data_IF_158869974046
#
_entry.id   IF_158869974046
#
_cell.length_a   1.000
_cell.length_b   1.000
_cell.length_c   1.000
_cell.angle_alpha   90.00
_cell.angle_beta   90.00
_cell.angle_gamma   90.00
#
_symmetry.space_group_name_H-M   'P 1'
#
loop_
_entity.id
_entity.type
_entity.pdbx_description
1 polymer ?
#
# COMPACT_ATOMS: atom_id res chain seq x y z
N UNK A 1 -2.39 -30.74 4.96
CA UNK A 1 -2.56 -29.50 4.88
C UNK A 1 -4.00 -28.96 4.06
N UNK A 2 -4.66 -28.72 4.66
CA UNK A 2 -6.49 -28.18 4.24
C UNK A 2 -6.15 -26.81 4.29
N UNK A 3 -5.95 -26.01 3.46
CA UNK A 3 -6.39 -24.63 3.10
C UNK A 3 -7.68 -24.02 3.25
N UNK A 4 -8.36 -23.39 4.20
CA UNK A 4 -10.08 -23.53 4.14
C UNK A 4 -9.71 -21.52 3.99
N UNK A 5 -10.37 -21.28 2.60
CA UNK A 5 -10.04 -20.00 2.58
C UNK A 5 -11.89 -19.40 2.61
N UNK A 6 -11.58 -18.86 4.42
CA UNK A 6 -13.08 -18.49 4.19
C UNK A 6 -13.23 -16.58 3.89
N UNK A 7 -13.60 -16.50 2.87
CA UNK A 7 -13.92 -15.30 2.39
C UNK A 7 -15.65 -14.79 3.18
N UNK A 8 -15.32 -13.81 4.12
CA UNK A 8 -16.61 -13.38 4.38
C UNK A 8 -15.86 -11.81 4.92
N UNK A 9 -16.73 -11.15 4.01
CA UNK A 9 -16.83 -9.41 4.88
C UNK A 9 -16.44 -8.68 3.30
N UNK A 10 -17.42 -7.85 2.89
CA UNK A 10 -17.32 -6.39 2.71
C UNK A 10 -16.99 -5.37 3.08
N UNK A 11 -16.05 -4.40 2.70
CA UNK A 11 -15.87 -3.26 3.35
C UNK A 11 -16.95 -2.33 3.95
N UNK A 12 -18.38 -2.93 3.91
CA UNK A 12 -19.32 -2.26 4.30
C UNK A 12 -19.38 -2.73 6.19
N UNK A 13 -18.96 -3.41 6.48
CA UNK A 13 -18.87 -4.39 8.23
C UNK A 13 -17.87 -3.42 8.86
N UNK A 14 -16.88 -2.83 7.95
CA UNK A 14 -15.31 -2.40 9.27
C UNK A 14 -15.73 -1.65 10.33
N UNK A 15 -17.26 -0.34 9.94
CA UNK A 15 -17.10 0.57 10.94
C UNK A 15 -18.10 -0.03 11.93
N UNK A 16 -18.39 -1.09 12.22
CA UNK A 16 -19.78 -1.94 12.94
C UNK A 16 -19.39 -2.30 14.12
N UNK A 17 -19.81 -2.14 15.14
CA UNK A 17 -19.19 -2.31 17.00
C UNK A 17 -19.55 -3.73 17.03
N UNK A 18 -20.28 -4.61 16.13
CA UNK A 18 -20.24 -5.60 15.70
C UNK A 18 -18.95 -6.94 15.44
N UNK A 19 -18.50 -5.72 14.41
CA UNK A 19 -17.53 -6.74 13.91
C UNK A 19 -16.34 -7.36 14.81
N UNK A 20 -16.10 -6.98 16.13
CA UNK A 20 -15.33 -7.56 16.85
C UNK A 20 -15.96 -9.00 17.04
N UNK A 21 -17.08 -9.21 17.38
CA UNK A 21 -17.66 -10.17 18.20
C UNK A 21 -17.93 -11.08 17.19
N UNK A 22 -17.38 -10.77 15.51
CA UNK A 22 -17.57 -11.94 14.48
C UNK A 22 -16.42 -12.55 14.24
N UNK A 23 -15.45 -11.78 14.42
CA UNK A 23 -14.30 -12.17 13.95
C UNK A 23 -13.68 -12.92 15.03
N UNK A 24 -14.33 -13.11 17.05
CA UNK A 24 -13.82 -13.89 17.64
C UNK A 24 -14.95 -15.15 17.50
N UNK A 25 -15.52 -14.97 17.00
CA UNK A 25 -16.75 -16.48 16.63
C UNK A 25 -16.00 -17.07 15.47
N UNK A 26 -15.64 -16.71 14.23
CA UNK A 26 -14.73 -17.05 13.26
C UNK A 26 -13.33 -17.87 13.40
N UNK A 27 -12.66 -17.00 14.87
CA UNK A 27 -11.40 -17.66 15.06
C UNK A 27 -12.08 -18.95 16.01
N UNK A 28 -12.78 -18.75 16.91
CA UNK A 28 -13.23 -20.07 17.91
C UNK A 28 -14.07 -21.33 17.08
N UNK A 29 -14.75 -20.86 15.79
CA UNK A 29 -14.81 -22.20 14.41
C UNK A 29 -13.68 -22.67 14.01
N UNK A 30 -12.60 -22.05 13.84
CA UNK A 30 -11.37 -22.48 13.05
C UNK A 30 -10.47 -23.61 14.33
N UNK A 31 -10.30 -22.81 15.39
CA UNK A 31 -9.51 -23.64 16.30
C UNK A 31 -11.27 -25.04 16.93
N UNK A 32 -12.26 -25.02 16.67
CA UNK A 32 -12.76 -25.97 16.80
C UNK A 32 -12.52 -27.00 15.53
N UNK A 33 -12.56 -26.54 14.42
CA UNK A 33 -11.83 -27.81 13.40
C UNK A 33 -10.25 -27.99 13.19
N UNK A 34 -9.42 -27.78 14.84
CA UNK A 34 -8.43 -28.29 14.70
C UNK A 34 -7.71 -27.81 13.85
N UNK A 35 -7.42 -26.69 13.31
CA UNK A 35 -6.41 -26.04 12.20
C UNK A 35 -5.10 -25.83 13.34
N UNK A 36 -3.85 -26.32 12.67
CA UNK A 36 -2.88 -25.94 12.79
C UNK A 36 -2.52 -24.30 13.35
N UNK A 37 -3.55 -23.84 12.74
CA UNK A 37 -2.61 -21.82 13.00
C UNK A 37 -3.88 -21.29 12.09
N UNK A 38 -3.68 -19.66 11.82
CA UNK A 38 -4.25 -19.09 11.13
C UNK A 38 -3.61 -17.79 10.85
N UNK A 39 -3.49 -17.64 9.66
CA UNK A 39 -3.44 -16.26 8.62
C UNK A 39 -4.68 -15.66 8.36
N UNK A 40 -4.84 -14.39 8.92
CA UNK A 40 -5.75 -13.57 8.82
C UNK A 40 -5.38 -12.39 8.02
N UNK A 41 -6.16 -12.43 7.12
CA UNK A 41 -5.68 -11.62 5.96
C UNK A 41 -6.77 -10.34 6.01
N UNK A 42 -5.80 -9.02 5.95
CA UNK A 42 -7.06 -7.87 5.57
C UNK A 42 -7.43 -6.98 4.45
N UNK A 43 -8.55 -6.27 4.54
CA UNK A 43 -8.93 -5.95 2.82
C UNK A 43 -7.72 -5.19 2.45
N UNK A 44 -7.68 -4.02 3.55
CA UNK A 44 -6.31 -2.59 3.86
C UNK A 44 -5.85 -2.78 4.66
N UNK A 45 -4.46 -2.26 4.40
CA UNK A 45 -3.52 -2.22 5.92
C UNK A 45 -4.25 -1.71 7.19
N UNK A 46 -3.79 -1.80 8.04
CA UNK A 46 -4.87 -1.35 9.28
C UNK A 46 -4.47 -1.89 10.57
N UNK A 47 -4.47 -1.29 11.33
CA UNK A 47 -4.19 -2.18 12.89
C UNK A 47 -5.51 -2.45 13.37
N UNK A 48 -5.21 -4.03 13.45
CA UNK A 48 -6.38 -5.11 13.88
C UNK A 48 -6.21 -5.01 15.55
N UNK A 49 -7.25 -4.62 16.37
CA UNK A 49 -7.62 -4.88 17.44
C UNK A 49 -8.70 -5.81 18.31
N UNK A 50 -9.08 -6.99 17.37
CA UNK A 50 -9.68 -7.61 17.58
C UNK A 50 -8.98 -9.22 17.51
N UNK A 51 -7.91 -9.32 17.42
CA UNK A 51 -7.49 -10.43 17.63
C UNK A 51 -6.99 -10.86 19.12
N UNK A 52 -7.21 -12.27 19.68
CA UNK A 52 -7.06 -12.68 20.81
C UNK A 52 -5.68 -12.59 21.05
N UNK A 53 -4.95 -12.07 22.23
CA UNK A 53 -3.62 -12.11 22.72
C UNK A 53 -2.97 -13.63 23.17
N UNK A 54 -3.76 -14.76 23.73
CA UNK A 54 -3.66 -15.59 24.52
C UNK A 54 -4.30 -16.44 22.95
N UNK A 55 -4.23 -16.82 21.73
CA UNK A 55 -4.84 -17.91 21.02
C UNK A 55 -3.85 -18.88 21.36
N UNK A 56 -4.65 -20.43 21.60
CA UNK A 56 -3.57 -21.54 21.88
C UNK A 56 -2.93 -22.35 20.97
N UNK A 57 -3.15 -21.72 19.44
CA UNK A 57 -2.46 -21.86 18.01
C UNK A 57 -2.09 -20.76 17.72
N UNK A 58 -0.56 -20.70 16.61
CA UNK A 58 -0.05 -19.90 15.93
C UNK A 58 -1.28 -18.91 15.06
N UNK A 59 -0.73 -17.69 15.17
CA UNK A 59 -1.48 -16.69 14.51
C UNK A 59 -0.28 -15.99 13.59
N UNK A 60 -0.79 -15.49 12.19
CA UNK A 60 -0.29 -14.52 11.94
C UNK A 60 -0.94 -13.54 10.81
N UNK A 61 -0.65 -11.97 10.80
CA UNK A 61 -0.91 -10.91 10.35
C UNK A 61 -0.71 -11.09 8.91
N UNK A 62 -1.58 -10.68 7.76
CA UNK A 62 -1.12 -10.36 6.47
C UNK A 62 -1.80 -9.42 5.98
N UNK A 63 -0.57 -8.43 5.28
CA UNK A 63 -1.48 -7.09 5.17
C UNK A 63 -1.96 -5.95 5.93
N UNK A 64 -1.60 -6.33 7.39
CA UNK A 64 -2.05 -5.14 8.43
C UNK A 64 -1.10 -5.82 9.39
N UNK A 65 -1.24 -5.42 10.50
CA UNK A 65 -1.06 -5.08 12.17
C UNK A 65 -1.97 -5.45 12.79
N UNK A 66 -1.10 -6.09 13.81
CA UNK A 66 -2.03 -5.97 15.04
C UNK A 66 -1.46 -5.53 16.43
N UNK A 67 -2.44 -5.14 17.58
CA UNK A 67 -1.86 -4.91 18.85
C UNK A 67 -1.02 -5.71 19.21
N UNK A 68 -1.23 -7.12 19.06
CA UNK A 68 -0.88 -8.72 19.84
C UNK A 68 0.84 -8.37 19.61
N UNK A 69 1.59 -8.70 20.76
CA UNK A 69 2.71 -8.55 20.83
C UNK A 69 2.88 -10.36 20.02
N UNK A 70 2.37 -10.96 20.03
CA UNK A 70 2.48 -12.48 19.75
C UNK A 70 2.26 -12.92 18.01
N UNK A 71 2.16 -11.64 17.67
CA UNK A 71 1.11 -12.29 16.34
C UNK A 71 2.38 -11.57 14.93
N UNK A 72 3.14 -11.84 14.59
CA UNK A 72 3.93 -11.20 13.25
C UNK A 72 2.76 -10.78 12.48
N UNK A 73 3.53 -9.65 11.42
CA UNK A 73 2.85 -9.57 10.76
C UNK A 73 3.47 -9.10 9.14
N UNK A 74 2.91 -9.63 8.02
CA UNK A 74 3.57 -9.52 7.06
C UNK A 74 3.03 -8.43 6.44
N UNK A 75 3.80 -7.01 5.93
CA UNK A 75 3.00 -6.06 5.36
C UNK A 75 4.03 -5.65 4.30
N UNK A 76 3.00 -4.30 3.40
CA UNK A 76 4.02 -3.89 2.44
C UNK A 76 5.48 -3.09 2.77
N UNK A 77 6.33 -3.17 1.94
CA UNK A 77 7.33 -1.65 2.24
C UNK A 77 7.19 -0.11 1.56
N UNK A 78 6.09 -0.32 1.81
CA UNK A 78 5.25 1.02 1.29
C UNK A 78 6.35 2.39 1.12
N UNK A 79 6.91 2.46 2.27
CA UNK A 79 8.00 3.62 2.50
C UNK A 79 9.18 3.46 1.75
N UNK A 80 9.65 2.34 1.41
CA UNK A 80 10.81 2.01 0.41
C UNK A 80 10.22 2.18 -1.01
N UNK A 81 9.01 1.50 -1.36
CA UNK A 81 8.17 1.76 -2.71
C UNK A 81 8.06 2.90 -3.15
N UNK A 82 7.63 3.97 -2.43
CA UNK A 82 7.90 5.31 -2.60
C UNK A 82 9.24 5.89 -3.00
N UNK A 83 9.99 5.58 -1.63
CA UNK A 83 11.43 6.14 -1.75
C UNK A 83 11.98 5.83 -3.44
N UNK A 84 11.53 4.54 -3.86
CA UNK A 84 12.54 4.13 -5.05
C UNK A 84 11.41 5.01 -5.91
N UNK A 85 10.54 5.19 -6.61
CA UNK A 85 9.37 5.76 -6.97
C UNK A 85 9.99 6.78 -7.32
N UNK A 86 9.82 8.21 -6.24
CA UNK A 86 10.46 9.01 -5.93
C UNK A 86 12.09 9.36 -6.35
N UNK A 87 13.34 8.58 -6.18
CA UNK A 87 14.12 9.07 -6.53
C UNK A 87 14.20 8.79 -8.13
N UNK A 88 13.40 7.56 -8.63
CA UNK A 88 13.72 7.36 -9.86
C UNK A 88 13.69 8.78 -11.09
N UNK A 89 12.38 9.41 -10.21
CA UNK A 89 11.65 10.56 -10.57
C UNK A 89 12.78 11.63 -10.86
N UNK A 90 13.39 12.02 -9.55
CA UNK A 90 14.80 12.87 -9.26
C UNK A 90 15.65 12.42 -10.65
N UNK A 91 15.91 11.27 -10.72
CA UNK A 91 17.23 10.61 -11.37
C UNK A 91 16.91 10.99 -13.02
N UNK A 92 15.34 11.10 -13.48
CA UNK A 92 15.02 11.97 -14.65
C UNK A 92 14.76 13.28 -14.78
N UNK A 93 15.19 14.23 -13.97
CA UNK A 93 15.58 15.58 -13.62
C UNK A 93 14.84 16.15 -13.07
N UNK A 94 13.33 15.21 -12.42
CA UNK A 94 12.34 16.31 -11.65
C UNK A 94 12.75 16.26 -10.21
N UNK A 95 12.68 18.13 -10.33
CA UNK A 95 13.06 18.32 -8.79
C UNK A 95 12.06 19.36 -8.07
N UNK A 96 10.60 19.05 -8.95
CA UNK A 96 10.08 20.24 -8.33
C UNK A 96 8.55 19.21 -8.75
N UNK A 97 8.18 18.04 -7.74
CA UNK A 97 7.35 17.01 -7.81
C UNK A 97 5.94 17.05 -6.99
N UNK A 98 5.07 16.99 -7.62
CA UNK A 98 3.81 16.78 -6.74
C UNK A 98 3.22 15.26 -5.95
N UNK A 99 2.83 15.50 -5.10
CA UNK A 99 1.82 13.77 -4.64
C UNK A 99 0.85 14.41 -4.34
N UNK A 100 0.08 13.03 -4.84
CA UNK A 100 -1.33 12.96 -4.70
C UNK A 100 -1.67 11.70 -3.76
N UNK A 101 -2.26 12.19 -2.42
CA UNK A 101 -1.87 11.05 -1.65
C UNK A 101 -3.39 10.33 -1.34
N UNK A 102 -3.30 9.65 -0.70
CA UNK A 102 -4.55 8.87 -0.12
C UNK A 102 -5.35 9.50 0.77
N UNK A 103 -6.02 8.91 2.15
CA UNK A 103 -6.10 9.10 3.39
C UNK A 103 -5.45 9.51 3.76
N UNK A 104 -4.99 10.60 5.16
CA UNK A 104 -4.39 11.02 5.85
C UNK A 104 -4.33 10.02 6.74
N UNK A 105 -4.99 9.17 7.40
CA UNK A 105 -5.25 8.43 8.15
C UNK A 105 -4.94 7.12 7.98
N UNK A 106 -4.72 6.78 6.58
CA UNK A 106 -4.19 5.79 5.89
C UNK A 106 -2.49 5.07 6.51
N UNK A 107 -2.32 4.37 6.78
CA UNK A 107 -0.81 3.79 7.16
C UNK A 107 0.27 3.40 5.50
N UNK A 108 -0.51 3.05 4.85
CA UNK A 108 -0.02 3.33 3.49
C UNK A 108 0.35 4.63 2.79
N UNK A 109 -0.88 5.94 2.68
CA UNK A 109 -0.62 7.05 2.73
C UNK A 109 0.62 7.67 3.43
N UNK A 110 0.58 7.91 4.88
CA UNK A 110 1.42 7.80 5.92
C UNK A 110 2.92 7.25 5.25
N UNK A 111 3.06 6.04 5.03
CA UNK A 111 4.49 5.18 4.84
C UNK A 111 4.69 6.13 3.49
N UNK A 112 4.18 6.13 2.48
CA UNK A 112 4.15 6.27 1.34
C UNK A 112 4.77 8.21 1.06
N UNK A 113 4.20 8.82 2.12
CA UNK A 113 4.74 10.12 2.35
C UNK A 113 5.91 10.56 2.58
N UNK A 114 6.27 9.57 4.32
CA UNK A 114 7.76 9.06 4.54
C UNK A 114 8.48 9.22 3.69
N UNK A 115 8.63 7.98 2.64
CA UNK A 115 9.31 7.65 1.62
C UNK A 115 9.48 8.85 0.74
N UNK A 116 8.66 9.53 0.39
CA UNK A 116 8.55 10.63 -0.89
C UNK A 116 9.63 11.91 -0.14
N UNK A 117 9.33 12.06 1.48
CA UNK A 117 10.46 13.25 2.09
C UNK A 117 11.72 12.51 2.42
N UNK A 118 11.78 11.06 2.49
CA UNK A 118 12.88 10.60 2.46
C UNK A 118 14.09 10.62 1.50
N UNK A 119 13.61 10.41 0.53
CA UNK A 119 14.08 10.74 -1.27
C UNK A 119 14.41 12.11 -1.53
N UNK A 120 13.54 12.86 -0.99
CA UNK A 120 13.85 14.67 -1.31
C UNK A 120 14.85 14.71 -0.68
N UNK A 121 15.15 14.65 0.87
CA UNK A 121 16.30 14.80 1.64
C UNK A 121 17.31 14.00 1.41
N UNK A 122 17.59 13.11 1.00
CA UNK A 122 18.79 11.85 0.87
C UNK A 122 19.34 12.83 -0.74
N UNK A 123 18.62 13.13 -1.95
CA UNK A 123 18.80 13.76 -3.29
C UNK A 123 19.25 15.40 -2.38
N UNK A 124 19.11 16.35 -1.55
CA UNK A 124 18.96 17.70 -1.21
C UNK A 124 18.06 18.35 -1.63
N UNK A 125 16.77 18.06 -2.08
CA UNK A 125 15.55 18.80 -2.44
C UNK A 125 15.24 18.89 -1.32
N UNK A 126 14.44 20.46 -1.48
CA UNK A 126 14.04 20.80 -0.40
C UNK A 126 12.14 20.24 -0.44
N UNK A 127 11.82 20.02 0.78
CA UNK A 127 10.24 19.72 1.09
C UNK A 127 9.40 20.30 1.06
N UNK A 128 8.55 20.74 0.34
CA UNK A 128 7.69 22.05 0.64
C UNK A 128 5.68 21.10 0.16
N UNK A 129 5.27 21.46 1.45
CA UNK A 129 4.23 21.01 2.11
C UNK A 129 2.79 21.39 1.12
N UNK A 130 3.20 22.75 0.13
CA UNK A 130 2.46 23.04 -0.65
C UNK A 130 2.28 22.08 -2.03
N UNK A 131 3.13 21.36 -2.13
CA UNK A 131 3.50 20.14 -3.18
C UNK A 131 2.52 18.70 -2.62
N UNK A 132 1.82 18.56 -1.97
CA UNK A 132 0.68 17.82 -1.60
C UNK A 132 -0.27 18.51 -1.49
N UNK A 133 -1.08 17.20 -2.68
CA UNK A 133 -2.90 17.15 -2.25
C UNK A 133 -3.00 16.05 -1.58
N UNK A 134 -3.75 16.28 -0.54
CA UNK A 134 -4.34 15.20 0.12
C UNK A 134 -5.86 14.92 -0.45
N UNK A 135 -5.90 13.34 -0.53
CA UNK A 135 -6.57 12.59 -2.09
C UNK A 135 -7.51 11.74 -0.78
N UNK A 136 -8.23 10.73 -2.03
CA UNK A 136 -9.48 10.02 -0.72
C UNK A 136 -8.79 8.57 -1.56
N UNK A 137 -7.78 8.27 -2.31
CA UNK A 137 -7.88 7.11 -3.35
C UNK A 137 -8.98 6.77 -4.54
N UNK A 138 -9.63 7.62 -4.60
CA UNK A 138 -11.09 8.02 -5.99
C UNK A 138 -9.89 8.35 -7.12
N UNK A 139 -10.59 8.28 -8.53
CA UNK A 139 -9.74 8.56 -9.49
C UNK A 139 -10.22 10.68 -9.55
N UNK A 140 -11.74 10.74 -9.18
CA UNK A 140 -11.59 12.31 -9.00
C UNK A 140 -10.39 13.05 -8.59
N UNK A 141 -10.06 12.39 -6.99
CA UNK A 141 -9.21 13.00 -6.24
C UNK A 141 -8.02 13.40 -6.95
N UNK A 142 -7.67 12.60 -8.00
CA UNK A 142 -6.86 12.53 -9.31
C UNK A 142 -6.55 13.60 -9.89
N UNK A 143 -8.12 13.93 -10.76
CA UNK A 143 -7.91 14.83 -11.37
C UNK A 143 -8.03 16.28 -10.25
N UNK A 144 -8.85 16.67 -9.58
CA UNK A 144 -8.53 17.60 -9.20
C UNK A 144 -7.46 17.91 -8.36
N UNK A 145 -6.76 16.72 -7.70
CA UNK A 145 -5.12 17.16 -7.27
C UNK A 145 -4.30 17.57 -8.51
N UNK A 146 -4.52 16.70 -9.69
CA UNK A 146 -3.58 17.30 -10.78
C UNK A 146 -3.84 18.93 -11.68
N UNK A 147 -5.12 19.54 -11.11
CA UNK A 147 -5.45 21.00 -11.94
C UNK A 147 -4.33 21.46 -10.53
N UNK A 148 -4.62 21.62 -9.29
CA UNK A 148 -4.06 22.28 -8.15
C UNK A 148 -2.63 22.36 -8.30
N UNK A 149 -2.23 20.68 -8.61
CA UNK A 149 -0.65 20.71 -8.54
C UNK A 149 0.39 21.47 -9.63
N UNK A 150 -0.43 21.31 -10.78
CA UNK A 150 0.05 21.91 -12.06
C UNK A 150 -0.20 23.82 -11.87
N UNK A 151 -0.89 24.19 -11.37
CA UNK A 151 -0.77 25.55 -10.90
C UNK A 151 0.39 25.81 -9.89
N UNK A 152 1.14 24.67 -8.89
CA UNK A 152 2.21 25.08 -8.77
C UNK A 152 3.42 24.54 -9.62
N UNK A 153 3.45 24.52 -11.27
CA UNK A 153 4.62 24.20 -12.12
C UNK A 153 5.46 23.56 -11.86
N UNK A 154 4.68 22.07 -11.07
CA UNK A 154 5.35 20.65 -10.72
C UNK A 154 5.61 20.19 -12.32
N UNK A 155 6.56 19.02 -12.47
CA UNK A 155 7.40 18.60 -13.40
C UNK A 155 6.99 17.20 -13.62
N UNK A 156 6.78 16.50 -12.62
CA UNK A 156 5.98 14.82 -12.30
C UNK A 156 5.05 15.60 -11.28
N UNK A 157 4.10 13.76 -10.98
CA UNK A 157 3.14 14.14 -10.32
C UNK A 157 3.28 12.68 -9.16
N UNK A 158 3.49 12.05 -8.84
CA UNK A 158 3.04 10.67 -7.56
C UNK A 158 1.90 10.69 -7.35
N UNK A 159 1.45 9.52 -7.83
CA UNK A 159 -0.01 9.07 -7.56
C UNK A 159 0.44 8.59 -6.72
N UNK A 160 -0.52 8.24 -5.33
CA UNK A 160 -0.43 7.29 -3.86
C UNK A 160 -1.51 6.05 -4.54
N UNK A 161 -1.92 5.85 -5.68
CA UNK A 161 -2.58 4.72 -6.54
C UNK A 161 -2.74 4.86 -7.92
N UNK A 162 -3.04 3.85 -8.76
CA UNK A 162 -3.46 4.21 -10.23
C UNK A 162 -4.62 4.71 -10.52
N UNK A 163 -5.80 4.74 -9.48
CA UNK A 163 -6.85 5.44 -10.25
C UNK A 163 -6.83 6.92 -9.78
N UNK A 164 -5.87 7.48 -8.47
CA UNK A 164 -5.72 8.42 -8.79
C UNK A 164 -5.03 8.86 -9.89
N UNK A 165 -3.83 8.69 -10.38
CA UNK A 165 -3.09 8.71 -11.51
C UNK A 165 -3.76 8.78 -13.05
N UNK A 166 -5.29 7.69 -13.23
CA UNK A 166 -6.23 7.49 -13.35
C UNK A 166 -6.61 9.12 -14.25
N UNK A 167 -7.28 9.39 -12.57
CA UNK A 167 -7.93 10.92 -12.58
C UNK A 167 -6.90 12.17 -13.57
N UNK A 168 -5.05 12.05 -13.18
CA UNK A 168 -4.27 12.64 -13.49
C UNK A 168 -4.73 12.56 -15.01
N UNK A 169 -4.37 11.73 -15.86
CA UNK A 169 -4.84 11.59 -17.33
C UNK A 169 -5.96 12.33 -17.93
N UNK A 170 -6.90 11.96 -17.17
CA UNK A 170 -8.31 12.24 -17.26
C UNK A 170 -8.78 13.82 -16.99
N UNK A 171 -7.80 14.45 -16.62
CA UNK A 171 -7.59 15.89 -16.31
C UNK A 171 -6.54 16.73 -17.26
N UNK A 172 -5.69 15.89 -17.86
CA UNK A 172 -4.60 16.03 -18.60
C UNK A 172 -5.13 15.95 -20.12
N UNK A 173 -6.07 15.11 -20.22
CA UNK A 173 -6.58 15.04 -21.83
C UNK A 173 -7.57 16.11 -22.08
N UNK A 174 -8.60 16.51 -20.87
CA UNK A 174 -9.31 17.64 -20.93
C UNK A 174 -8.93 19.18 -21.19
N UNK A 175 -7.96 19.50 -20.32
CA UNK A 175 -6.78 20.45 -20.83
C UNK A 175 -5.84 20.11 -21.73
N UNK A 176 -5.96 19.18 -22.71
CA UNK A 176 -4.83 19.65 -23.57
C UNK A 176 -3.63 19.26 -23.20
N UNK A 177 -3.32 19.00 -22.12
CA UNK A 177 -1.70 18.22 -21.88
C UNK A 177 -1.08 16.94 -21.83
N UNK A 178 0.17 16.72 -22.51
CA UNK A 178 0.35 15.80 -22.97
C UNK A 178 1.47 15.12 -21.58
N UNK A 179 0.86 13.65 -21.50
CA UNK A 179 1.76 12.82 -20.74
C UNK A 179 2.61 12.16 -21.45
N UNK A 180 4.20 12.00 -21.29
CA UNK A 180 5.13 13.02 -20.18
C UNK A 180 5.48 13.87 -21.07
N UNK A 181 5.33 14.73 -22.12
CA UNK A 181 5.60 15.41 -22.91
C UNK A 181 5.58 17.10 -21.72
N UNK A 182 4.64 17.05 -21.19
CA UNK A 182 4.61 18.19 -19.95
C UNK A 182 4.53 17.95 -18.74
N UNK A 183 4.20 16.94 -18.41
CA UNK A 183 3.88 16.47 -16.85
C UNK A 183 4.37 14.64 -17.14
N UNK A 184 5.09 14.51 -16.17
CA UNK A 184 5.07 13.24 -15.92
C UNK A 184 4.61 12.92 -14.64
N UNK A 185 4.14 11.42 -14.91
CA UNK A 185 2.53 10.79 -14.04
C UNK A 185 3.67 9.17 -13.68
N UNK A 186 3.35 9.08 -11.88
CA UNK A 186 4.17 7.80 -11.77
C UNK A 186 2.97 7.23 -10.30
N UNK A 187 2.56 6.23 -10.71
CA UNK A 187 1.37 5.77 -9.65
C UNK A 187 1.63 4.58 -8.55
N UNK A 188 0.97 4.03 -8.49
CA UNK A 188 1.43 2.68 -7.13
C UNK A 188 0.11 1.88 -6.98
N UNK A 189 0.29 0.59 -7.09
CA UNK A 189 -0.80 -0.70 -6.95
C UNK A 189 -0.49 -1.69 -8.03
N UNK A 190 0.04 -0.98 -9.28
CA UNK A 190 0.56 -1.82 -10.41
C UNK A 190 -1.20 -2.83 -10.72
N UNK A 191 -2.07 -2.26 -10.75
CA UNK A 191 -3.40 -2.65 -11.38
C UNK A 191 -3.89 -2.41 -12.42
N UNK A 192 -4.07 -3.51 -13.08
CA UNK A 192 -4.41 -4.12 -14.84
C UNK A 192 -4.70 -2.76 -15.73
N UNK A 193 -5.25 -1.65 -15.26
CA UNK A 193 -5.70 -0.68 -15.82
C UNK A 193 -4.55 0.52 -16.06
N UNK A 194 -3.08 0.18 -15.30
CA UNK A 194 -2.74 1.40 -15.12
C UNK A 194 -1.28 0.46 -16.60
N UNK A 195 -1.67 -0.30 -17.19
CA UNK A 195 -1.38 -0.96 -18.65
C UNK A 195 -1.67 -0.54 -19.67
N UNK A 196 -3.18 -0.24 -19.73
CA UNK A 196 -4.28 1.04 -20.65
C UNK A 196 -4.22 2.10 -20.70
N UNK A 197 -3.59 2.78 -20.00
CA UNK A 197 -3.33 4.13 -19.75
C UNK A 197 -2.87 4.75 -21.06
N UNK A 198 -2.82 5.86 -22.07
CA UNK A 198 -2.01 5.88 -22.57
C UNK A 198 -1.04 7.48 -22.52
N UNK A 199 0.08 7.60 -22.41
CA UNK A 199 0.68 6.45 -22.11
C UNK A 199 0.80 5.19 -21.31
N UNK A 200 1.17 4.11 -20.87
CA UNK A 200 1.40 3.37 -20.30
C UNK A 200 1.76 3.90 -18.74
N UNK A 201 1.02 3.90 -17.88
CA UNK A 201 1.65 4.04 -16.84
C UNK A 201 2.90 3.39 -15.83
N UNK A 202 3.58 4.28 -15.82
CA UNK A 202 4.44 4.39 -14.57
C UNK A 202 4.25 3.74 -12.77
N UNK A 203 4.44 2.82 -12.64
CA UNK A 203 4.18 2.55 -11.53
C UNK A 203 4.35 1.62 -10.33
N UNK A 204 4.17 1.33 -9.11
CA UNK A 204 4.92 0.72 -7.84
C UNK A 204 4.21 -0.61 -7.87
N UNK A 205 4.61 -1.99 -7.88
CA UNK A 205 3.73 -3.15 -7.52
C UNK A 205 3.44 -3.19 -6.32
N UNK A 206 2.13 -3.62 -5.67
CA UNK A 206 1.59 -4.12 -4.55
C UNK A 206 2.23 -5.96 -4.78
N UNK A 207 3.33 -6.07 -3.78
CA UNK A 207 3.77 -7.64 -3.93
C UNK A 207 2.80 -8.19 -3.33
N UNK A 208 1.30 -8.31 -3.11
CA UNK A 208 0.35 -9.28 -2.79
C UNK A 208 0.38 -11.07 -3.00
N UNK A 209 1.10 -11.30 -3.80
CA UNK A 209 1.41 -13.09 -4.11
C UNK A 209 2.88 -12.95 -2.63
N UNK A 210 3.65 -11.61 -2.40
CA UNK A 210 4.99 -12.33 -2.23
C UNK A 210 4.81 -12.28 -0.29
N UNK A 211 3.46 -11.24 0.07
CA UNK A 211 2.94 -11.24 1.46
C UNK A 211 2.58 -12.27 1.47
N UNK A 212 1.23 -12.98 0.52
CA UNK A 212 0.89 -14.14 0.89
C UNK A 212 1.55 -15.13 0.99
N UNK A 213 2.88 -15.78 0.41
CA UNK A 213 4.17 -16.53 0.43
C UNK A 213 4.71 -16.26 1.29
N UNK A 214 4.93 -15.27 1.74
CA UNK A 214 6.16 -14.69 3.08
C UNK A 214 4.92 -14.99 4.51
N UNK A 215 3.84 -14.80 4.53
CA UNK A 215 2.98 -15.47 5.63
C UNK A 215 2.72 -16.95 6.27
N UNK A 216 2.55 -17.36 4.57
CA UNK A 216 2.55 -18.98 5.06
C UNK A 216 4.07 -19.50 5.19
N UNK A 217 5.30 -18.94 5.20
CA UNK A 217 6.84 -19.30 5.42
C UNK A 217 6.44 -19.33 6.85
N UNK A 218 6.25 -18.37 7.27
CA UNK A 218 5.86 -17.53 8.68
C UNK A 218 5.31 -18.39 9.63
N UNK A 219 3.96 -18.77 8.92
CA UNK A 219 3.27 -19.77 9.95
C UNK A 219 3.76 -21.11 9.78
N UNK A 220 4.40 -21.83 8.45
CA UNK A 220 4.81 -22.81 8.79
C UNK A 220 6.05 -22.99 10.15
N UNK A 221 6.50 -21.95 9.94
CA UNK A 221 7.83 -21.98 11.25
C UNK A 221 7.39 -21.71 12.20
N UNK A 222 6.59 -20.87 12.52
CA UNK A 222 5.16 -21.22 14.17
C UNK A 222 4.97 -22.37 14.44
N UNK A 223 4.54 -23.63 13.35
CA UNK A 223 3.97 -24.68 13.81
C UNK A 223 4.86 -25.41 14.03
N UNK A 224 5.87 -24.88 13.14
CA UNK A 224 7.08 -26.55 13.20
C UNK A 224 7.95 -26.10 14.53
N UNK A 225 7.67 -24.87 15.30
CA UNK A 225 8.57 -24.86 16.57
C UNK A 225 7.95 -25.67 18.13
N UNK A 226 9.15 -26.22 18.48
CA UNK A 226 8.40 -26.39 19.48
C UNK A 226 8.25 -26.18 20.72
N UNK A 227 6.83 -26.39 21.54
CA UNK A 227 6.34 -25.18 22.87
C UNK A 227 7.96 -24.53 23.69
N UNK A 228 8.16 -23.30 23.87
CA UNK A 228 8.66 -22.78 24.65
C UNK A 228 9.73 -22.18 23.98
N UNK A 229 9.58 -21.60 22.66
CA UNK A 229 10.34 -20.39 22.19
C UNK A 229 9.35 -19.70 21.71
N UNK A 230 9.78 -18.08 22.02
CA UNK A 230 8.54 -17.23 22.19
C UNK A 230 9.48 -16.64 21.22
N UNK A 231 9.00 -16.13 20.10
CA UNK A 231 9.08 -15.57 18.55
C UNK A 231 8.40 -14.20 18.85
N UNK A 232 9.99 -12.90 19.09
CA UNK A 232 9.84 -11.95 19.08
C UNK A 232 8.88 -11.00 17.70
N UNK A 233 7.78 -10.41 18.26
CA UNK A 233 6.68 -9.81 17.35
C UNK A 233 7.84 -8.98 16.61
N UNK A 234 7.66 -9.65 14.88
CA UNK A 234 8.19 -9.00 13.83
C UNK A 234 7.58 -8.90 13.15
N UNK A 235 7.39 -7.78 12.40
CA UNK A 235 6.86 -6.92 11.40
C UNK A 235 7.87 -6.79 9.86
N UNK A 236 7.62 -8.26 9.03
CA UNK A 236 8.70 -8.32 7.92
C UNK A 236 7.59 -7.36 6.67
N UNK A 237 8.77 -6.44 6.28
CA UNK A 237 7.90 -5.90 4.86
C UNK A 237 8.87 -6.66 4.09
N UNK A 238 7.52 -6.46 2.66
CA UNK A 238 7.64 -7.34 1.42
C UNK A 238 8.12 -5.85 0.82
N UNK A 239 9.35 -6.18 0.01
CA UNK A 239 9.33 -5.00 -0.99
C UNK A 239 8.96 -5.02 -2.46
N UNK A 240 8.27 -4.12 -2.85
CA UNK A 240 7.71 -3.29 -3.80
C UNK A 240 9.02 -3.61 -5.08
N UNK A 241 8.28 -3.54 -6.39
CA UNK A 241 8.68 -3.20 -7.84
C UNK A 241 8.32 -2.82 -8.09
N UNK A 242 9.01 -1.64 -8.51
CA UNK A 242 9.12 -0.87 -10.13
C UNK A 242 8.80 -1.16 -11.30
N UNK A 243 7.85 -0.72 -11.90
CA UNK A 243 7.14 -1.10 -12.91
C UNK A 243 7.53 0.28 -13.78
N UNK A 244 8.54 0.46 -14.80
CA UNK A 244 8.58 1.87 -15.40
C UNK A 244 8.09 1.54 -16.70
N UNK A 245 7.58 2.53 -17.42
CA UNK A 245 6.74 2.37 -18.73
C UNK A 245 6.96 3.95 -19.10
N UNK A 246 5.65 3.77 -19.85
CA UNK A 246 5.86 5.51 -21.00
C UNK A 246 5.57 7.07 -20.15
N UNK A 247 5.30 6.83 -18.98
CA UNK A 247 4.39 7.95 -18.24
C UNK A 247 5.57 8.94 -17.94
N UNK A 248 6.56 8.65 -17.88
CA UNK A 248 7.61 9.40 -17.25
C UNK A 248 8.48 10.03 -18.56
N UNK A 249 8.85 11.33 -18.45
CA UNK A 249 9.89 11.76 -19.45
C UNK A 249 11.45 12.18 -19.23
N UNK A 250 12.69 11.96 -19.58
CA UNK A 250 13.86 12.87 -18.50
C UNK A 250 13.73 14.23 -18.91
N UNK A 251 14.15 15.00 -18.32
CA UNK A 251 14.01 16.58 -17.99
C UNK A 251 15.45 16.97 -18.92
#
# INVERSE_FOLDING_TARGET
TNLRLYKKYNDYYYHRTDYYGLVDEEIRKLIATQVDGIIYVTAHERIMHCIPDNLSIPAVMAYGYTESKNIPSVVVDDERGAYEMIRYLIAQGHKKIGVITGKADSLHAQARLIGYQKALRDEGLLYDPELIYYGDWGRESGHTGAEVLLKKQVTAIFCMNDLMAGGCYDWADESGIKIPQEISVAGYDNRELSSYYKPPLSTTELPLHDIGYRAAEVMIGLVEKKSGETAEPQVYKVPCKQLIRQSIKTL
#
